data_IF_995251257375
#
_entry.id   IF_995251257375
#
_cell.length_a   1.000
_cell.length_b   1.000
_cell.length_c   1.000
_cell.angle_alpha   90.00
_cell.angle_beta   90.00
_cell.angle_gamma   90.00
#
_symmetry.space_group_name_H-M   'P 1'
#
loop_
_entity.id
_entity.type
_entity.pdbx_description
1 polymer ?
#
# COMPACT_ATOMS: atom_id res chain seq x y z
N UNK A 1 -7.34 -22.73 3.40
CA UNK A 1 -7.82 -21.65 3.81
C UNK A 1 -8.03 -20.70 3.04
N UNK A 2 -7.08 -20.60 2.28
CA UNK A 2 -7.31 -19.57 1.10
C UNK A 2 -8.02 -19.64 -0.43
N UNK A 3 -9.00 -21.34 -0.57
CA UNK A 3 -9.26 -21.53 -1.60
C UNK A 3 -10.73 -21.36 -1.93
N UNK A 4 -10.95 -20.65 -0.93
CA UNK A 4 -12.61 -20.48 -0.44
C UNK A 4 -12.90 -18.98 -0.24
N UNK A 5 -11.93 -17.96 -0.89
CA UNK A 5 -11.96 -16.45 -0.47
C UNK A 5 -12.13 -16.00 -1.96
N UNK A 6 -13.82 -15.88 -2.25
CA UNK A 6 -14.59 -14.82 -3.03
C UNK A 6 -14.44 -13.76 -2.89
N UNK A 7 -13.95 -12.87 -3.85
CA UNK A 7 -14.30 -10.93 -3.89
C UNK A 7 -15.63 -10.80 -3.35
N UNK A 8 -15.74 -10.13 -2.47
CA UNK A 8 -17.29 -9.72 -2.25
C UNK A 8 -18.13 -8.68 -3.24
N UNK A 9 -19.10 -8.13 -3.50
CA UNK A 9 -19.14 -7.12 -4.31
C UNK A 9 -19.05 -6.15 -3.21
N UNK A 10 -18.25 -4.67 -3.86
CA UNK A 10 -18.28 -3.59 -2.64
C UNK A 10 -18.44 -2.50 -4.03
N UNK A 11 -19.16 -1.43 -3.37
CA UNK A 11 -19.47 -0.21 -3.67
C UNK A 11 -18.42 0.58 -3.94
N UNK A 12 -17.47 0.10 -3.20
CA UNK A 12 -15.77 1.10 -3.13
C UNK A 12 -15.31 0.14 -3.56
N UNK A 13 -14.55 0.31 -4.98
CA UNK A 13 -13.09 -0.20 -5.65
C UNK A 13 -12.23 0.12 -4.33
N UNK A 14 -11.52 -0.79 -4.43
CA UNK A 14 -10.32 -0.83 -3.62
C UNK A 14 -8.75 -1.32 -4.51
N UNK A 15 -7.82 -0.56 -4.50
CA UNK A 15 -6.77 -0.46 -5.22
C UNK A 15 -5.65 -0.60 -4.55
N UNK A 16 -4.60 -1.71 -4.67
CA UNK A 16 -3.47 -2.08 -4.00
C UNK A 16 -2.16 -1.84 -5.48
N UNK A 17 -1.35 -1.28 -4.69
CA UNK A 17 0.15 -1.20 -5.81
C UNK A 17 0.77 -1.97 -4.89
N UNK A 18 1.57 -2.88 -5.47
CA UNK A 18 2.54 -3.97 -5.32
C UNK A 18 3.53 -3.54 -6.07
N UNK A 19 5.01 -3.96 -5.08
CA UNK A 19 6.45 -4.21 -5.87
C UNK A 19 6.99 -3.91 -4.93
N UNK A 20 8.63 -3.61 -5.40
CA UNK A 20 9.78 -3.75 -4.68
C UNK A 20 10.01 -2.74 -3.94
N UNK A 21 10.58 -2.36 -2.64
CA UNK A 21 10.93 -1.12 -2.19
C UNK A 21 11.51 -0.35 -3.10
N UNK A 22 11.60 1.08 -3.08
CA UNK A 22 12.19 2.18 -4.12
C UNK A 22 11.91 1.65 -5.71
N UNK A 23 10.79 0.91 -5.87
CA UNK A 23 10.32 1.56 -7.42
C UNK A 23 9.12 2.76 -7.36
N UNK A 24 8.86 3.56 -6.53
CA UNK A 24 8.12 4.76 -6.56
C UNK A 24 6.90 4.62 -6.49
N UNK A 25 6.42 3.08 -5.77
CA UNK A 25 4.84 3.05 -5.36
C UNK A 25 4.06 4.40 -4.48
N UNK A 26 4.88 4.91 -3.37
CA UNK A 26 4.30 5.66 -2.71
C UNK A 26 4.04 6.99 -3.32
N UNK A 27 5.00 7.52 -4.45
CA UNK A 27 5.35 8.79 -5.15
C UNK A 27 3.46 8.41 -6.07
N UNK A 28 3.23 7.43 -6.57
CA UNK A 28 2.09 7.02 -7.81
C UNK A 28 0.94 6.89 -7.06
N UNK A 29 0.98 6.38 -5.88
CA UNK A 29 -0.04 6.78 -4.61
C UNK A 29 -0.43 7.77 -4.46
N UNK A 30 0.65 8.85 -4.13
CA UNK A 30 0.04 10.42 -3.78
C UNK A 30 -0.69 11.02 -4.65
N UNK A 31 0.15 10.76 -6.24
CA UNK A 31 -0.27 11.38 -7.51
C UNK A 31 -1.79 10.65 -7.80
N UNK A 32 -2.26 9.82 -7.75
CA UNK A 32 -3.30 8.91 -7.94
C UNK A 32 -4.38 9.45 -6.80
N UNK A 33 -4.17 10.05 -5.51
CA UNK A 33 -4.86 10.23 -4.65
C UNK A 33 -5.41 11.60 -4.66
N UNK A 34 -4.24 12.38 -5.09
CA UNK A 34 -4.59 13.80 -5.73
C UNK A 34 -5.87 14.28 -6.77
N UNK A 35 -5.15 13.00 -8.14
CA UNK A 35 -6.20 13.36 -9.28
C UNK A 35 -7.43 12.80 -8.96
N UNK A 36 -7.52 11.72 -8.32
CA UNK A 36 -9.02 11.18 -8.30
C UNK A 36 -9.96 11.82 -6.74
N UNK A 37 -9.22 12.85 -6.52
CA UNK A 37 -9.69 12.88 -5.08
C UNK A 37 -10.00 12.31 -3.95
N UNK A 38 -9.35 11.20 -3.88
CA UNK A 38 -9.79 10.18 -3.26
C UNK A 38 -8.58 10.23 -1.95
N UNK A 39 -8.92 9.11 -0.85
CA UNK A 39 -8.31 8.67 0.67
C UNK A 39 -7.29 7.65 -0.33
N UNK A 40 -6.41 7.62 0.48
CA UNK A 40 -5.46 6.39 0.65
C UNK A 40 -4.80 5.98 2.07
N UNK A 41 -3.87 5.00 1.99
CA UNK A 41 -3.41 4.26 3.57
C UNK A 41 -2.06 4.32 3.22
N UNK A 42 -1.30 4.96 4.06
CA UNK A 42 0.59 4.59 4.13
C UNK A 42 0.58 2.94 4.34
N UNK A 43 1.89 2.92 3.87
CA UNK A 43 2.57 1.42 3.87
C UNK A 43 3.09 1.26 5.28
N UNK A 44 1.93 0.61 6.26
CA UNK A 44 2.61 0.67 7.52
C UNK A 44 4.00 -0.09 7.77
N UNK A 45 4.30 -1.01 7.62
CA UNK A 45 5.22 -1.71 8.20
C UNK A 45 6.75 -0.60 7.31
N UNK A 46 6.57 0.46 6.65
CA UNK A 46 7.77 1.17 6.64
C UNK A 46 8.66 1.65 7.37
N UNK A 47 7.80 2.08 8.47
CA UNK A 47 8.67 3.02 9.98
C UNK A 47 9.15 1.88 10.71
N UNK A 48 8.25 0.70 10.41
CA UNK A 48 8.98 -0.33 11.52
C UNK A 48 10.35 -1.01 10.54
N UNK A 49 9.85 -1.33 9.48
CA UNK A 49 11.38 -1.83 9.29
C UNK A 49 12.35 -0.91 8.91
N UNK A 50 12.43 0.64 9.07
CA UNK A 50 13.66 1.69 9.09
C UNK A 50 13.76 1.20 10.64
N UNK A 51 13.34 1.66 11.32
CA UNK A 51 13.87 1.08 12.87
C UNK A 51 14.67 0.11 13.01
N UNK A 52 14.13 -1.23 12.28
CA UNK A 52 14.70 -2.17 12.75
C UNK A 52 16.34 -2.26 12.09
N UNK A 53 16.27 -1.74 10.91
CA UNK A 53 17.29 -1.91 10.25
C UNK A 53 18.17 -0.81 10.92
N UNK A 54 18.21 0.25 11.04
CA UNK A 54 18.90 1.63 12.07
C UNK A 54 19.33 1.00 13.13
N UNK A 55 18.42 0.48 13.91
CA UNK A 55 19.26 -0.51 15.26
C UNK A 55 19.94 -1.64 15.01
N UNK A 56 20.13 -2.45 13.63
CA UNK A 56 21.18 -3.46 13.52
C UNK A 56 22.44 -2.70 13.03
N UNK A 57 22.50 -1.50 12.71
CA UNK A 57 24.00 -0.59 12.13
C UNK A 57 24.74 -0.86 13.55
#
# INVERSE_FOLDING_TARGET
MEENLTQEESLIKRIVICGPESTGKTTMINNLSVYFQTNYVDEFARDFLQIKWDSKK
#
